data_IF_622804046305
#
_entry.id   IF_622804046305
#
_cell.length_a   1.000
_cell.length_b   1.000
_cell.length_c   1.000
_cell.angle_alpha   90.00
_cell.angle_beta   90.00
_cell.angle_gamma   90.00
#
_symmetry.space_group_name_H-M   'P 1'
#
loop_
_entity.id
_entity.type
_entity.pdbx_description
1 polymer ?
#
# COMPACT_ATOMS: atom_id res chain seq x y z
N UNK A 1 -13.57 6.80 -9.24
CA UNK A 1 -11.94 6.04 -9.61
C UNK A 1 -12.05 4.70 -9.15
N UNK A 2 -12.14 4.59 -7.92
CA UNK A 2 -11.81 2.64 -8.16
C UNK A 2 -12.43 1.85 -9.45
N UNK A 3 -14.17 1.85 -9.37
CA UNK A 3 -15.20 1.35 -9.96
C UNK A 3 -14.47 1.57 -11.54
N UNK A 4 -13.89 2.98 -11.87
CA UNK A 4 -13.65 2.77 -13.42
C UNK A 4 -11.86 2.15 -13.69
N UNK A 5 -11.01 2.69 -13.00
CA UNK A 5 -9.96 1.55 -12.93
C UNK A 5 -10.06 0.43 -13.24
N UNK A 6 -11.15 -0.44 -11.84
CA UNK A 6 -11.37 -1.94 -12.32
C UNK A 6 -11.93 -1.90 -13.74
N UNK A 7 -12.47 -1.25 -14.29
CA UNK A 7 -13.48 -1.72 -15.43
C UNK A 7 -12.52 -1.64 -16.53
N UNK A 8 -10.97 -0.71 -16.26
CA UNK A 8 -10.24 -0.31 -17.27
C UNK A 8 -9.10 -1.65 -16.67
N UNK A 9 -9.32 -2.55 -16.48
CA UNK A 9 -8.14 -3.48 -16.01
C UNK A 9 -6.96 -3.18 -14.98
N UNK A 10 -7.28 -1.96 -14.44
CA UNK A 10 -6.11 -1.36 -14.06
C UNK A 10 -5.85 -1.75 -12.39
N UNK A 11 -4.77 -1.96 -12.36
CA UNK A 11 -4.45 -2.23 -10.66
C UNK A 11 -4.52 -0.66 -10.20
N UNK A 12 -4.80 -1.08 -8.35
CA UNK A 12 -5.24 0.20 -7.61
C UNK A 12 -4.18 0.20 -6.57
N UNK A 13 -2.83 1.44 -6.15
CA UNK A 13 -2.77 1.61 -5.16
C UNK A 13 -3.11 2.66 -4.29
N UNK A 14 -4.09 2.50 -3.06
CA UNK A 14 -4.24 3.21 -2.07
C UNK A 14 -3.06 3.95 -1.43
N UNK A 15 -3.30 5.00 -1.12
CA UNK A 15 -2.00 6.17 -0.71
C UNK A 15 -2.35 6.70 0.42
N UNK A 16 -1.44 7.26 1.50
CA UNK A 16 -1.56 7.71 2.65
C UNK A 16 -1.95 6.37 3.57
N UNK A 17 -2.15 5.86 3.42
CA UNK A 17 -2.50 4.75 4.53
C UNK A 17 -2.24 5.21 6.19
N UNK A 18 -2.00 5.51 7.08
CA UNK A 18 -1.89 6.06 8.21
C UNK A 18 -2.26 5.25 9.55
N UNK A 19 -3.46 5.08 9.83
CA UNK A 19 -4.14 4.64 10.33
C UNK A 19 -4.82 2.93 10.21
N UNK A 20 -5.09 2.14 10.99
CA UNK A 20 -5.92 0.94 10.85
C UNK A 20 -7.20 0.88 10.17
N UNK A 21 -7.89 2.26 11.02
CA UNK A 21 -9.00 2.43 10.43
C UNK A 21 -9.16 2.56 8.99
N UNK A 22 -8.19 3.64 8.34
CA UNK A 22 -8.10 3.67 7.06
C UNK A 22 -7.91 2.70 6.60
N UNK A 23 -7.04 1.17 6.57
CA UNK A 23 -6.92 0.25 5.93
C UNK A 23 -8.04 -0.48 6.06
N UNK A 24 -8.84 -0.22 6.88
CA UNK A 24 -10.59 -1.20 7.20
C UNK A 24 -11.65 -0.78 6.37
N UNK A 25 -11.10 0.52 5.61
CA UNK A 25 -12.34 1.68 5.32
C UNK A 25 -11.90 0.93 4.06
N UNK A 26 -10.75 1.09 3.52
CA UNK A 26 -10.43 1.12 2.33
C UNK A 26 -10.32 -0.57 1.61
N UNK A 27 -10.79 -1.39 1.94
CA UNK A 27 -10.42 -2.92 2.00
C UNK A 27 -11.34 -3.47 1.23
N UNK A 28 -13.06 -3.01 1.37
CA UNK A 28 -14.19 -3.63 0.35
C UNK A 28 -13.72 -2.71 -0.73
N UNK A 29 -12.88 -2.09 -1.41
CA UNK A 29 -12.98 -1.67 -2.30
C UNK A 29 -12.28 -2.18 -3.27
N UNK A 30 -11.19 -3.71 -3.18
CA UNK A 30 -10.40 -4.30 -3.73
C UNK A 30 -9.87 -3.30 -4.20
N UNK A 31 -8.68 -2.84 -3.81
CA UNK A 31 -7.63 -2.75 -3.98
C UNK A 31 -6.36 -3.42 -4.09
N UNK A 32 -5.50 -2.94 -5.28
CA UNK A 32 -4.15 -4.34 -5.16
C UNK A 32 -3.30 -3.86 -4.62
N UNK A 33 -2.80 -2.61 -3.90
CA UNK A 33 -1.64 -2.30 -2.78
C UNK A 33 -2.31 -1.22 -2.04
N UNK A 34 -1.79 -1.58 -1.09
CA UNK A 34 -1.56 0.00 0.22
C UNK A 34 -0.54 0.65 0.22
N UNK A 35 -0.10 1.83 0.00
CA UNK A 35 1.09 2.19 0.84
C UNK A 35 0.44 3.23 2.29
N UNK A 36 1.47 3.88 2.54
CA UNK A 36 1.84 5.04 3.74
C UNK A 36 2.60 4.27 5.02
N UNK A 37 1.97 5.37 5.68
CA UNK A 37 2.96 5.57 6.84
C UNK A 37 2.73 4.54 8.17
N UNK A 38 1.59 3.74 8.13
CA UNK A 38 1.02 2.50 8.63
C UNK A 38 2.03 1.26 8.47
N UNK A 39 2.23 1.42 7.27
CA UNK A 39 3.37 0.20 6.54
C UNK A 39 4.88 0.47 6.93
N UNK A 40 4.98 2.11 6.06
CA UNK A 40 6.59 2.37 6.28
C UNK A 40 6.65 3.82 6.00
N UNK A 41 7.48 4.78 6.57
CA UNK A 41 7.80 5.97 5.90
C UNK A 41 8.36 6.03 4.54
N UNK A 42 8.99 6.76 3.98
CA UNK A 42 9.84 6.83 2.91
C UNK A 42 11.01 6.96 3.57
N UNK A 43 12.53 5.94 3.47
CA UNK A 43 13.41 5.65 4.07
C UNK A 43 14.76 5.74 3.32
N UNK A 44 16.02 5.91 3.34
CA UNK A 44 16.86 5.79 2.76
C UNK A 44 17.34 4.77 1.80
N UNK A 45 18.10 4.64 0.83
CA UNK A 45 18.36 3.50 0.37
C UNK A 45 19.20 2.43 1.76
N UNK A 46 19.61 2.61 2.08
CA UNK A 46 20.75 1.73 2.95
C UNK A 46 19.39 0.93 3.94
N UNK A 47 18.70 2.02 4.45
CA UNK A 47 16.90 1.20 5.42
C UNK A 47 16.07 0.29 4.30
N UNK A 48 15.81 0.93 3.02
CA UNK A 48 15.46 0.01 2.18
C UNK A 48 15.93 -1.58 2.11
N UNK A 49 16.98 -1.21 1.47
CA UNK A 49 17.72 -3.04 1.42
C UNK A 49 17.93 -3.80 2.64
N UNK A 50 17.95 -3.07 3.80
CA UNK A 50 17.88 -3.73 5.16
C UNK A 50 16.52 -4.27 5.07
N UNK A 51 15.28 -3.63 4.81
CA UNK A 51 13.92 -3.96 4.58
C UNK A 51 13.39 -5.45 3.19
N UNK A 52 14.31 -5.09 2.70
CA UNK A 52 14.19 -6.22 1.36
C UNK A 52 14.72 -7.43 2.20
N UNK A 53 15.77 -7.66 3.02
CA UNK A 53 16.21 -8.93 3.01
C UNK A 53 15.51 -9.54 4.40
N UNK A 54 14.94 -9.05 5.24
CA UNK A 54 13.93 -9.01 6.11
C UNK A 54 12.82 -9.77 5.88
N UNK A 55 12.43 -9.73 4.08
CA UNK A 55 11.03 -10.14 3.62
C UNK A 55 11.38 -11.81 3.25
N UNK A 56 12.62 -12.10 3.11
CA UNK A 56 12.89 -13.65 2.55
C UNK A 56 13.31 -14.54 3.94
N UNK A 57 12.43 -13.91 5.34
CA UNK A 57 12.79 -15.04 6.38
C UNK A 57 10.74 -15.60 5.91
#
# INVERSE_FOLDING_TARGET
MVKIAKKTGSEIVAEGIELQEQKKAIQQYEVSYLQGFLFSKAVPVSEFINLLNKQSD
#
